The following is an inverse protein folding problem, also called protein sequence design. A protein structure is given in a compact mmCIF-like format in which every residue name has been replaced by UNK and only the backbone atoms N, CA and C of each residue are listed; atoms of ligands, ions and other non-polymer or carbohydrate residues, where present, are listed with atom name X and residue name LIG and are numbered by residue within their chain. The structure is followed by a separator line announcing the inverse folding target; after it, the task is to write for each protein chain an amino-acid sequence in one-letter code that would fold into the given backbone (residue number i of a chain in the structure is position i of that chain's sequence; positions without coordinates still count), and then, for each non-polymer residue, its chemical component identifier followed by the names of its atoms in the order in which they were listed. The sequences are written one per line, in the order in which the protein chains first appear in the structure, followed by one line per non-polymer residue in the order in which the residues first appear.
data_IF_415591712754
#
_entry.id   IF_415591712754
#
_cell.length_a   1.000
_cell.length_b   1.000
_cell.length_c   1.000
_cell.angle_alpha   90.00
_cell.angle_beta   90.00
_cell.angle_gamma   90.00
#
_symmetry.space_group_name_H-M   'P 1'
#
loop_
_entity.id
_entity.type
_entity.pdbx_description
1 polymer ?
#
# COMPACT_ATOMS: atom_id res chain seq x y z
N UNK A 1 1.81 0.10 -11.57
CA UNK A 1 1.20 -0.41 -12.82
C UNK A 1 -0.20 0.07 -12.98
N UNK A 2 -0.13 0.51 -14.68
CA UNK A 2 -1.37 1.32 -15.05
C UNK A 2 -1.87 0.51 -16.69
N UNK A 3 -3.03 0.80 -16.60
CA UNK A 3 -3.78 -0.15 -17.80
C UNK A 3 -5.45 0.51 -17.82
N UNK A 4 -6.45 -0.78 -18.34
CA UNK A 4 -7.58 -0.73 -18.75
C UNK A 4 -8.59 -1.73 -17.65
N UNK A 5 -8.89 -1.09 -16.38
CA UNK A 5 -9.95 -1.74 -15.55
C UNK A 5 -10.71 -2.90 -16.30
N UNK A 6 -11.67 -1.92 -17.30
CA UNK A 6 -12.20 -2.54 -17.96
C UNK A 6 -12.51 -3.77 -18.85
N UNK A 7 -10.88 -3.54 -18.97
CA UNK A 7 -10.51 -4.88 -20.12
C UNK A 7 -10.40 -6.15 -19.31
N UNK A 8 -11.10 -6.81 -19.51
CA UNK A 8 -11.30 -8.43 -18.41
C UNK A 8 -9.98 -9.12 -18.99
N UNK A 9 -9.70 -9.57 -20.46
CA UNK A 9 -8.34 -9.84 -20.95
C UNK A 9 -7.13 -9.45 -19.65
N UNK A 10 -6.85 -8.05 -19.34
CA UNK A 10 -5.88 -7.31 -18.44
C UNK A 10 -6.13 -7.40 -16.84
N UNK A 11 -7.53 -7.70 -16.58
CA UNK A 11 -7.67 -7.82 -14.93
C UNK A 11 -7.07 -9.37 -15.08
N UNK A 12 -7.72 -10.45 -15.67
CA UNK A 12 -7.47 -11.70 -15.59
C UNK A 12 -5.87 -11.87 -16.09
N UNK A 13 -5.20 -11.06 -16.74
CA UNK A 13 -3.92 -11.59 -16.92
C UNK A 13 -3.06 -11.41 -15.85
N UNK A 14 -3.17 -10.03 -14.78
CA UNK A 14 -2.93 -9.86 -13.94
C UNK A 14 -3.09 -10.42 -12.65
N UNK A 15 -4.46 -11.59 -12.33
CA UNK A 15 -4.57 -12.44 -11.82
C UNK A 15 -3.90 -13.62 -11.86
N UNK A 16 -3.67 -14.06 -13.43
CA UNK A 16 -3.22 -15.12 -13.27
C UNK A 16 -1.18 -14.75 -13.17
N UNK A 17 -0.75 -13.87 -13.19
CA UNK A 17 0.57 -13.68 -13.22
C UNK A 17 0.88 -13.47 -11.48
N UNK A 18 0.43 -12.50 -10.89
CA UNK A 18 0.44 -12.14 -9.58
C UNK A 18 -0.59 -12.90 -8.68
N UNK A 19 -1.43 -13.96 -8.92
CA UNK A 19 -1.72 -15.00 -8.18
C UNK A 19 -3.11 -14.09 -6.89
N UNK A 20 -3.27 -12.80 -7.51
CA UNK A 20 -4.29 -11.46 -6.74
C UNK A 20 -5.01 -11.11 -7.51
N UNK A 21 -6.35 -11.06 -7.16
CA UNK A 21 -7.29 -9.93 -8.36
C UNK A 21 -6.72 -8.41 -8.00
N UNK A 22 -6.98 -8.08 -9.44
CA UNK A 22 -6.43 -6.64 -9.34
C UNK A 22 -7.73 -5.85 -8.39
N UNK A 23 -7.69 -5.02 -7.64
CA UNK A 23 -8.71 -4.07 -7.11
C UNK A 23 -9.42 -3.27 -8.13
N UNK A 24 -10.29 -3.29 -8.56
CA UNK A 24 -11.16 -2.38 -9.07
C UNK A 24 -12.21 -1.31 -8.26
N UNK A 25 -12.40 -1.79 -7.19
CA UNK A 25 -13.41 -0.97 -6.38
C UNK A 25 -12.28 0.12 -5.91
N UNK A 26 -13.10 1.35 -6.39
CA UNK A 26 -11.97 2.77 -5.41
C UNK A 26 -11.66 2.72 -3.96
N UNK A 27 -10.83 2.46 -3.20
CA UNK A 27 -10.01 2.37 -1.73
C UNK A 27 -9.91 1.42 -1.61
N UNK A 28 -9.70 -0.02 -2.24
CA UNK A 28 -9.57 -1.58 -1.90
C UNK A 28 -8.45 -1.94 -2.52
N UNK A 29 -7.37 -3.03 -1.78
CA UNK A 29 -6.70 -3.57 -2.00
C UNK A 29 -7.04 -5.28 -2.14
N UNK A 30 -5.60 -5.92 -2.68
CA UNK A 30 -5.91 -7.17 -2.62
C UNK A 30 -4.54 -7.71 -2.09
N UNK A 31 -4.66 -9.02 -1.35
CA UNK A 31 -3.71 -9.45 -0.47
C UNK A 31 -3.75 -10.72 -0.98
N UNK A 32 -2.46 -11.46 -0.75
CA UNK A 32 -1.99 -13.17 -0.47
C UNK A 32 -1.95 -13.76 0.93
N UNK A 33 -2.65 -15.10 0.78
CA UNK A 33 -2.55 -15.63 1.62
C UNK A 33 -1.33 -15.72 2.54
N UNK A 34 -0.37 -15.15 2.46
CA UNK A 34 0.96 -14.85 3.35
C UNK A 34 0.99 -13.72 4.38
N UNK A 35 -0.32 -12.55 3.48
CA UNK A 35 0.14 -11.07 3.63
C UNK A 35 1.57 -10.34 2.95
N UNK A 36 2.69 -11.03 2.28
CA UNK A 36 3.48 -10.15 1.94
C UNK A 36 3.49 -9.59 0.63
N UNK A 37 2.38 -10.40 -0.01
CA UNK A 37 2.28 -9.25 -1.60
C UNK A 37 0.91 -8.38 -1.37
N UNK A 38 0.66 -7.53 -1.97
CA UNK A 38 -0.34 -6.32 -1.84
C UNK A 38 -0.45 -6.13 -3.52
N UNK A 39 -1.66 -5.70 -3.79
CA UNK A 39 -2.11 -4.75 -4.87
C UNK A 39 -2.79 -3.83 -4.51
N UNK A 40 -2.80 -2.08 -3.98
CA UNK A 40 -3.49 -1.32 -4.12
C UNK A 40 -3.54 -0.30 -5.16
N UNK A 41 -5.26 -0.18 -5.02
CA UNK A 41 -5.80 0.89 -5.90
C UNK A 41 -5.43 2.07 -5.74
N UNK A 42 -4.66 2.48 -6.69
CA UNK A 42 -4.14 4.09 -6.28
C UNK A 42 -4.94 5.06 -7.28
N UNK A 43 -5.92 4.51 -8.42
CA UNK A 43 -6.97 5.40 -9.16
C UNK A 43 -7.69 4.35 -10.37
N UNK A 44 -8.29 5.08 -11.03
CA UNK A 44 -9.40 3.92 -11.82
C UNK A 44 -8.63 3.25 -12.94
N UNK A 45 -7.14 3.68 -13.09
CA UNK A 45 -6.31 2.85 -14.08
C UNK A 45 -5.04 3.18 -13.21
N UNK A 46 -5.16 3.06 -12.15
CA UNK A 46 -3.50 2.78 -11.62
C UNK A 46 -3.30 1.84 -10.62
N UNK A 47 -2.46 1.27 -9.91
CA UNK A 47 -2.14 0.14 -8.90
C UNK A 47 -0.86 0.17 -8.69
N UNK A 48 -0.56 0.31 -7.18
CA UNK A 48 0.38 -0.19 -6.79
C UNK A 48 1.26 -1.50 -6.08
N UNK A 49 1.78 -2.37 -6.93
CA UNK A 49 1.94 -3.67 -6.61
C UNK A 49 3.12 -3.71 -5.66
N UNK A 50 3.47 -4.21 -4.60
CA UNK A 50 3.73 -4.49 -3.45
C UNK A 50 4.08 -5.82 -3.00
N UNK A 51 5.42 -6.01 -3.24
CA UNK A 51 5.93 -7.95 -3.06
C UNK A 51 7.25 -7.96 -2.22
N UNK A 52 8.10 -8.95 -2.14
CA UNK A 52 9.41 -9.25 -1.84
C UNK A 52 10.39 -8.68 -2.67
N UNK A 53 11.45 -8.15 -2.44
CA UNK A 53 12.46 -7.62 -3.23
C UNK A 53 13.02 -8.46 -3.87
N UNK A 54 13.19 -9.75 -3.76
CA UNK A 54 13.27 -10.72 -4.71
C UNK A 54 12.68 -11.41 -5.69
N UNK A 55 11.36 -10.62 -5.97
CA UNK A 55 10.11 -11.27 -7.13
C UNK A 55 10.35 -9.81 -7.59
N UNK A 56 11.01 -8.93 -7.23
CA UNK A 56 10.53 -7.61 -8.37
C UNK A 56 10.75 -8.55 -9.86
N UNK A 57 12.32 -8.63 -10.46
CA UNK A 57 12.87 -9.07 -12.02
C UNK A 57 11.47 -9.84 -12.43
N UNK A 58 11.08 -11.10 -11.57
CA UNK A 58 10.31 -12.18 -12.25
C UNK A 58 8.60 -11.54 -12.79
N UNK A 59 8.24 -10.78 -11.10
CA UNK A 59 6.91 -9.66 -11.63
C UNK A 59 6.72 -9.06 -13.38
N UNK A 60 8.10 -8.37 -13.17
CA UNK A 60 8.46 -7.22 -13.96
C UNK A 60 8.50 -7.99 -15.69
N UNK A 61 9.29 -9.59 -15.56
CA UNK A 61 9.39 -10.08 -16.98
C UNK A 61 8.25 -11.14 -17.12
N UNK A 62 7.28 -11.53 -16.11
CA UNK A 62 6.02 -12.09 -16.25
C UNK A 62 4.83 -10.96 -16.74
N UNK A 63 4.66 -10.04 -16.09
CA UNK A 63 3.93 -8.93 -16.40
C UNK A 63 4.10 -8.91 -17.94
N UNK A 64 5.72 -8.22 -18.61
CA UNK A 64 5.70 -7.72 -19.80
C UNK A 64 5.54 -9.01 -20.66
N UNK A 65 5.69 -9.97 -20.38
CA UNK A 65 5.61 -11.22 -21.23
C UNK A 65 3.98 -11.35 -21.20
N UNK A 66 3.12 -11.42 -20.31
CA UNK A 66 1.70 -11.76 -20.45
C UNK A 66 0.86 -10.82 -21.55
N UNK A 67 1.70 -9.50 -21.01
CA UNK A 67 0.92 -8.02 -22.14
C UNK A 67 1.97 -7.52 -23.47
N UNK A 68 2.37 -8.10 -23.51
CA UNK A 68 3.36 -8.11 -24.76
C UNK A 68 2.25 -7.17 -25.78
N UNK A 69 1.34 -7.45 -26.36
CA UNK A 69 0.12 -6.77 -27.25
C UNK A 69 -1.08 -6.10 -26.68
N UNK A 70 -0.55 -5.08 -25.68
CA UNK A 70 -1.64 -4.49 -24.74
C UNK A 70 -1.07 -3.60 -24.58
N UNK A 71 -1.68 -2.40 -24.00
CA UNK A 71 -1.59 -0.97 -23.64
C UNK A 71 -1.50 -1.12 -22.18
N UNK A 72 -0.31 -1.53 -21.61
CA UNK A 72 -0.52 -0.93 -20.53
C UNK A 72 1.38 -0.53 -19.89
N UNK A 73 1.16 0.10 -18.86
CA UNK A 73 2.50 0.84 -18.23
C UNK A 73 3.38 -0.08 -16.90
N UNK A 74 4.27 -0.58 -16.68
CA UNK A 74 4.78 -0.80 -15.56
C UNK A 74 5.86 -0.30 -15.45
N UNK A 75 6.46 0.70 -14.23
CA UNK A 75 7.14 1.40 -14.01
C UNK A 75 7.43 0.49 -12.30
N UNK A 76 8.91 0.40 -12.07
CA UNK A 76 9.42 0.55 -10.78
C UNK A 76 9.32 1.46 -10.21
N UNK A 77 9.03 1.32 -8.77
CA UNK A 77 9.20 2.51 -7.79
C UNK A 77 9.50 2.58 -6.94
N UNK A 78 10.47 1.24 -6.72
CA UNK A 78 10.81 0.65 -4.96
C UNK A 78 11.51 1.77 -4.40
N UNK A 79 12.69 2.34 -5.03
CA UNK A 79 13.57 3.24 -4.86
C UNK A 79 13.38 4.55 -4.47
N UNK A 80 11.86 4.88 -4.79
CA UNK A 80 10.90 5.99 -4.85
C UNK A 80 10.37 6.43 -3.54
N UNK A 81 10.04 5.08 -2.84
CA UNK A 81 8.94 4.98 -1.49
C UNK A 81 9.82 4.25 -0.21
N UNK A 82 9.43 4.86 0.50
CA UNK A 82 9.94 3.97 1.79
C UNK A 82 8.39 3.99 2.34
N UNK A 83 8.51 2.44 2.87
CA UNK A 83 7.05 1.60 3.67
C UNK A 83 7.65 1.86 5.56
N UNK A 84 6.81 2.56 5.77
CA UNK A 84 6.73 2.72 7.40
C UNK A 84 5.55 2.03 7.56
N UNK A 85 5.81 0.95 8.81
CA UNK A 85 4.52 -0.08 9.48
C UNK A 85 4.00 0.58 10.72
N UNK A 86 3.00 1.07 10.60
CA UNK A 86 2.54 0.94 12.56
C UNK A 86 1.16 -0.25 12.92
N UNK A 87 1.58 -0.49 14.13
CA UNK A 87 1.08 -1.70 14.15
C UNK A 87 1.08 -1.54 16.07
N UNK A 88 -0.07 -2.03 16.44
CA UNK A 88 -0.82 -1.95 17.82
C UNK A 88 -2.51 -1.34 18.20
N UNK A 89 -2.46 -1.43 19.44
CA UNK A 89 -3.59 -1.06 19.93
C UNK A 89 -4.09 0.59 19.94
N UNK A 90 -2.94 1.36 19.43
CA UNK A 90 -3.22 2.85 19.74
C UNK A 90 -2.34 2.90 17.95
N UNK A 91 -2.29 2.27 17.10
CA UNK A 91 -1.98 2.92 15.77
C UNK A 91 -3.03 3.57 15.09
N UNK A 92 -3.87 3.47 15.38
CA UNK A 92 -5.55 4.40 15.01
C UNK A 92 -5.27 5.90 15.44
N UNK A 93 -5.29 5.83 16.91
CA UNK A 93 -5.24 7.25 17.96
C UNK A 93 -3.88 7.98 17.31
N UNK A 94 -2.53 7.21 16.96
CA UNK A 94 -1.78 8.12 16.83
C UNK A 94 -1.99 8.64 15.09
N UNK A 95 -2.46 7.33 14.01
CA UNK A 95 -2.41 8.38 12.86
C UNK A 95 -3.95 9.86 12.99
N UNK A 96 -4.75 9.40 13.95
CA UNK A 96 -5.53 10.86 14.17
C UNK A 96 -5.06 11.91 14.62
N UNK A 97 -3.92 12.25 15.02
CA UNK A 97 -3.40 12.88 15.17
C UNK A 97 -3.13 14.12 14.50
N UNK A 98 -3.04 13.40 13.07
CA UNK A 98 -2.19 14.40 11.85
C UNK A 98 -2.93 13.61 10.75
N UNK A 99 -3.71 12.83 10.75
CA UNK A 99 -4.57 12.64 8.99
C UNK A 99 -6.01 13.05 9.17
N UNK A 100 -6.09 13.48 7.85
CA UNK A 100 -7.32 14.52 7.75
C UNK A 100 -8.49 13.22 7.41
N UNK A 101 -8.62 12.15 7.74
CA UNK A 101 -9.61 11.15 7.39
C UNK A 101 -10.29 10.43 8.32
N UNK A 102 -11.31 10.32 7.80
CA UNK A 102 -11.92 9.08 9.17
C UNK A 102 -11.47 8.05 9.24
N UNK A 103 -10.98 7.54 10.52
CA UNK A 103 -10.15 6.26 10.40
C UNK A 103 -10.41 5.17 11.45
N UNK A 104 -12.18 5.97 11.56
CA UNK A 104 -13.27 4.83 12.44
C UNK A 104 -12.78 3.85 12.26
N UNK A 105 -13.30 2.47 12.50
CA UNK A 105 -12.86 1.31 12.13
C UNK A 105 -14.96 0.82 11.29
N UNK A 106 -15.24 1.52 11.31
CA UNK A 106 -16.71 1.50 10.02
C UNK A 106 -16.55 2.09 8.80
N UNK A 107 -15.60 3.31 9.06
CA UNK A 107 -15.35 4.29 7.99
C UNK A 107 -13.65 3.37 7.33
N UNK A 108 -12.62 3.09 8.16
CA UNK A 108 -11.50 2.71 7.24
C UNK A 108 -11.62 1.33 7.95
N UNK A 109 -12.10 0.38 7.13
CA UNK A 109 -12.28 -0.90 7.66
C UNK A 109 -10.95 -1.84 6.90
N UNK A 110 -10.11 -3.22 7.22
CA UNK A 110 -9.06 -3.82 6.68
C UNK A 110 -8.98 -4.28 5.32
N UNK A 111 -8.04 -3.88 4.72
CA UNK A 111 -8.21 -3.99 3.14
C UNK A 111 -8.23 -2.54 2.41
N UNK A 112 -8.53 -1.65 3.04
CA UNK A 112 -8.85 0.01 2.72
C UNK A 112 -7.60 0.59 2.08
N UNK A 113 -7.51 1.32 1.47
CA UNK A 113 -6.18 2.17 0.94
C UNK A 113 -6.34 3.65 0.92
N UNK A 114 -5.90 4.72 0.83
CA UNK A 114 -6.54 5.96 1.08
C UNK A 114 -4.76 7.28 0.35
N UNK A 115 -5.21 7.86 -0.51
CA UNK A 115 -3.73 8.71 -0.81
C UNK A 115 -5.02 10.09 -0.23
N UNK A 116 -4.07 10.18 1.00
CA UNK A 116 -4.00 11.23 1.71
C UNK A 116 -2.77 11.62 2.79
N UNK A 117 -2.63 12.78 3.23
CA UNK A 117 -1.87 13.47 3.68
C UNK A 117 -1.82 13.23 5.58
N UNK A 118 -0.72 13.01 5.83
CA UNK A 118 -0.73 12.69 7.73
C UNK A 118 0.93 13.87 7.75
N UNK A 119 -0.06 14.74 8.66
CA UNK A 119 1.06 15.71 8.49
C UNK A 119 1.15 16.74 7.68
N UNK A 120 1.91 17.56 6.73
CA UNK A 120 2.81 17.73 5.78
C UNK A 120 3.28 16.67 4.93
N UNK A 121 3.23 15.14 5.24
CA UNK A 121 3.59 14.87 4.24
C UNK A 121 2.45 13.38 3.17
N UNK A 122 2.47 14.26 2.60
CA UNK A 122 1.40 12.96 1.41
C UNK A 122 1.96 11.95 1.22
N UNK A 123 0.63 10.89 1.29
CA UNK A 123 1.39 9.13 1.75
C UNK A 123 0.13 7.84 1.00
N UNK A 124 0.36 7.26 0.50
CA UNK A 124 -0.82 6.17 0.62
C UNK A 124 -0.79 5.22 1.91
N UNK A 125 -2.03 5.80 2.48
CA UNK A 125 -1.87 4.95 3.85
C UNK A 125 -2.73 3.53 3.38
N UNK A 126 -2.51 2.53 3.93
CA UNK A 126 -3.50 1.00 3.57
C UNK A 126 -3.41 0.52 5.33
N UNK A 127 -4.99 0.55 5.24
CA UNK A 127 -5.23 -0.84 6.41
C UNK A 127 -4.84 -1.98 5.99
N UNK A 128 -3.44 -2.44 6.36
CA UNK A 128 -3.03 -3.89 6.23
C UNK A 128 -4.41 -4.94 7.07
N UNK A 129 -4.36 -6.43 6.52
CA UNK A 129 -5.17 -7.00 7.13
C UNK A 129 -4.06 -7.92 8.38
N UNK A 130 -3.97 -7.58 8.98
CA UNK A 130 -3.55 -8.43 10.49
C UNK A 130 -4.89 -8.68 11.04
N UNK A 131 -4.39 -9.97 11.57
CA UNK A 131 -5.62 -10.87 12.01
C UNK A 131 -5.48 -10.59 13.53
N UNK A 132 -4.15 -10.11 13.85
CA UNK A 132 -4.27 -10.09 15.56
C UNK A 132 -4.01 -8.43 15.93
N UNK A 133 -3.88 -7.38 15.25
CA UNK A 133 -3.36 -5.93 15.12
C UNK A 133 -3.78 -5.20 14.36
N UNK A 134 -4.84 -4.00 14.89
CA UNK A 134 -4.66 -3.01 13.71
C UNK A 134 -3.11 -2.64 12.93
N UNK A 135 -2.89 -3.37 11.86
CA UNK A 135 -1.71 -2.45 11.08
C UNK A 135 -2.48 -1.52 10.04
N UNK A 136 -1.24 -0.60 9.82
CA UNK A 136 -1.53 0.45 8.95
C UNK A 136 0.16 0.64 7.92
N UNK A 137 0.01 0.47 6.82
CA UNK A 137 1.64 0.58 6.03
C UNK A 137 0.74 2.07 5.08
N UNK A 138 2.15 2.63 5.63
CA UNK A 138 2.68 4.16 5.21
C UNK A 138 3.25 4.07 3.83
N UNK A 139 2.77 4.48 2.81
CA UNK A 139 3.90 4.45 1.70
C UNK A 139 4.48 6.01 1.67
N UNK A 140 5.55 6.03 1.95
CA UNK A 140 5.86 8.18 1.64
C UNK A 140 7.22 8.07 0.84
N UNK A 141 6.70 9.18 0.10
CA UNK A 141 8.20 9.57 -1.15
C UNK A 141 9.47 9.63 -0.10
N UNK A 142 10.49 8.76 -0.93
CA UNK A 142 11.76 9.02 0.07
C UNK A 142 12.30 10.22 1.06
N UNK A 143 12.05 10.78 -0.22
CA UNK A 143 12.16 12.74 0.60
C UNK A 143 11.59 13.04 1.82
N UNK A 144 10.44 12.47 1.96
CA UNK A 144 9.83 12.85 3.12
C UNK A 144 9.55 11.98 4.45
N UNK A 145 10.48 10.77 3.59
CA UNK A 145 10.52 9.65 5.25
C UNK A 145 11.54 10.02 6.32
N UNK A 146 12.12 10.68 6.62
CA UNK A 146 12.88 10.94 7.84
C UNK A 146 12.13 12.26 8.60
N UNK A 147 11.28 13.03 7.68
CA UNK A 147 10.36 13.69 8.54
C UNK A 147 9.46 12.99 8.97
N UNK A 148 8.46 11.85 8.20
CA UNK A 148 7.34 11.16 8.74
C UNK A 148 8.36 10.14 9.72
N UNK A 149 9.07 10.09 9.80
CA UNK A 149 9.75 9.25 11.11
C UNK A 149 9.64 9.88 12.15
N UNK A 150 10.06 10.94 12.06
CA UNK A 150 10.55 11.67 12.88
C UNK A 150 8.93 12.46 13.74
N UNK A 151 7.84 12.85 13.20
CA UNK A 151 6.93 12.89 13.27
C UNK A 151 6.31 11.89 14.00
N UNK A 152 5.99 10.14 13.38
CA UNK A 152 5.53 9.52 14.55
C UNK A 152 6.52 9.30 15.29
N UNK A 153 7.99 9.34 15.81
CA UNK A 153 8.30 9.13 17.06
C UNK A 153 7.39 10.08 18.26
N UNK A 154 7.62 11.27 17.71
CA UNK A 154 7.28 12.29 18.30
C UNK A 154 5.55 11.93 18.99
N UNK A 155 4.41 11.91 18.19
CA UNK A 155 3.49 11.60 18.15
C UNK A 155 3.45 10.50 18.95
N UNK A 156 4.04 9.30 19.20
CA UNK A 156 4.18 8.06 19.76
C UNK A 156 4.56 8.29 21.20
N UNK A 157 5.14 9.12 21.49
CA UNK A 157 5.84 9.24 23.10
C UNK A 157 4.76 8.92 24.04
N UNK A 158 3.57 9.91 23.79
CA UNK A 158 2.72 9.01 24.86
C UNK A 158 2.40 7.59 25.07
N UNK A 159 2.33 6.78 23.70
CA UNK A 159 2.13 5.72 23.76
C UNK A 159 2.92 4.34 23.88
N UNK A 160 4.19 5.04 24.83
CA UNK A 160 5.01 4.16 24.79
C UNK A 160 5.84 3.44 23.20
N UNK A 161 6.59 4.47 22.52
CA UNK A 161 7.24 3.40 21.24
C UNK A 161 8.17 2.29 21.67
N UNK A 162 7.59 1.36 20.64
CA UNK A 162 8.62 0.09 20.53
C UNK A 162 9.14 0.27 19.19
N UNK A 163 10.01 0.78 19.01
CA UNK A 163 11.20 0.99 18.35
C UNK A 163 11.71 -0.41 17.26
N UNK A 164 11.07 -1.13 16.55
CA UNK A 164 12.24 -2.22 15.67
C UNK A 164 12.25 -2.30 14.49
N UNK A 165 13.26 -1.74 13.61
CA UNK A 165 14.07 -1.41 12.46
C UNK A 165 14.04 -2.56 12.21
N UNK A 166 13.96 -3.65 11.10
CA UNK A 166 14.34 -4.62 10.54
C UNK A 166 14.86 -4.61 9.78
#
# INVERSE_FOLDING_TARGET
LRGNADDQAFTAGIKKVLKLPLPISPCTSSVDKTGHSHILWMGPDEWLIVGPSDDQAHINSSISKAFKNQHFSLVDVSESRTLIRLRGTQAQSLLEKGCSIDLHPSAFIPGSVVNTHLSHAHITLHHSNSIQQPTYDLYVHRSFSEYLWSWLEDAAREYGLDNRSK
#
